data_IF_792850991029
#
_entry.id   IF_792850991029
#
_cell.length_a   1.000
_cell.length_b   1.000
_cell.length_c   1.000
_cell.angle_alpha   90.00
_cell.angle_beta   90.00
_cell.angle_gamma   90.00
#
_symmetry.space_group_name_H-M   'P 1'
#
loop_
_entity.id
_entity.type
_entity.pdbx_description
1 polymer ?
#
# COMPACT_ATOMS: atom_id res chain seq x y z
N UNK A 1 20.68 12.05 -19.08
CA UNK A 1 20.06 12.57 -18.03
C UNK A 1 18.64 12.30 -18.14
N UNK A 2 17.52 12.00 -16.77
CA UNK A 2 16.29 11.94 -16.82
C UNK A 2 15.97 12.55 -17.47
N UNK A 3 14.94 12.69 -17.72
CA UNK A 3 13.75 13.95 -18.54
C UNK A 3 12.56 14.23 -17.55
N UNK A 4 13.03 14.71 -16.61
CA UNK A 4 12.06 14.43 -14.86
C UNK A 4 10.70 15.51 -15.32
N UNK A 5 9.85 15.63 -15.09
CA UNK A 5 8.43 16.22 -14.65
C UNK A 5 8.29 16.56 -12.91
N UNK A 6 8.18 17.44 -12.03
CA UNK A 6 7.76 17.78 -11.30
C UNK A 6 5.89 17.70 -11.29
N UNK A 7 5.46 17.21 -9.85
CA UNK A 7 3.79 16.98 -9.74
C UNK A 7 3.52 17.90 -9.13
N UNK A 8 3.06 19.25 -9.01
CA UNK A 8 2.46 19.64 -7.98
C UNK A 8 1.33 19.06 -7.55
N UNK A 9 0.68 18.93 -7.53
CA UNK A 9 -0.97 17.78 -7.16
C UNK A 9 -0.81 16.93 -6.71
N UNK A 10 0.55 16.63 -6.08
CA UNK A 10 1.17 15.45 -4.98
C UNK A 10 1.62 16.05 -3.87
N UNK A 11 0.64 15.87 -2.63
CA UNK A 11 1.09 16.44 -1.57
C UNK A 11 2.46 16.36 -0.81
N UNK A 12 3.46 17.03 -0.59
CA UNK A 12 4.51 16.29 0.10
C UNK A 12 4.28 16.45 1.50
N UNK A 13 3.32 16.26 2.36
CA UNK A 13 3.27 16.51 3.00
C UNK A 13 3.24 14.54 3.69
N UNK A 14 2.20 14.30 3.00
CA UNK A 14 2.26 12.61 2.87
C UNK A 14 3.45 11.83 1.90
N UNK A 15 3.75 12.35 0.92
CA UNK A 15 4.69 11.48 -0.31
C UNK A 15 6.33 12.19 -0.15
N UNK A 16 7.03 11.32 -1.33
CA UNK A 16 8.40 11.97 -1.12
C UNK A 16 7.85 12.37 -1.91
N UNK A 17 8.96 13.65 -2.84
CA UNK A 17 8.92 15.09 -3.57
C UNK A 17 9.43 13.91 -4.81
N UNK A 18 9.23 13.24 -5.40
CA UNK A 18 8.97 12.41 -6.98
C UNK A 18 8.70 12.94 -8.27
N UNK A 19 9.70 12.85 -8.56
CA UNK A 19 9.48 13.38 -10.36
C UNK A 19 8.95 12.26 -11.34
N UNK A 20 8.04 12.84 -12.06
CA UNK A 20 7.70 11.52 -13.49
C UNK A 20 8.66 11.46 -14.39
N UNK A 21 8.91 10.02 -14.90
CA UNK A 21 10.14 9.65 -16.02
C UNK A 21 9.30 9.52 -17.20
N UNK A 22 9.81 10.11 -17.93
CA UNK A 22 8.98 10.09 -19.64
C UNK A 22 9.20 11.71 -20.64
N UNK A 23 8.26 11.45 -21.51
CA UNK A 23 8.09 12.64 -22.47
C UNK A 23 6.96 13.59 -22.15
N UNK A 24 6.99 14.91 -22.88
CA UNK A 24 5.90 15.60 -22.70
C UNK A 24 4.58 15.79 -23.35
N UNK A 25 4.54 14.59 -23.92
CA UNK A 25 2.78 14.77 -24.51
C UNK A 25 2.16 13.58 -23.72
N UNK A 26 0.66 13.50 -23.95
CA UNK A 26 -0.21 12.68 -23.06
C UNK A 26 -1.20 14.09 -22.51
N UNK A 27 -2.25 13.46 -21.48
CA UNK A 27 -2.62 14.31 -21.00
C UNK A 27 -2.22 13.85 -19.39
N UNK A 28 -2.45 15.29 -18.75
CA UNK A 28 -1.93 14.72 -17.28
C UNK A 28 -3.11 14.18 -16.51
N UNK A 29 -2.26 12.99 -15.60
CA UNK A 29 -3.06 12.15 -14.46
C UNK A 29 -2.63 12.49 -12.95
N UNK A 30 -3.30 12.13 -12.24
CA UNK A 30 -3.09 11.51 -11.07
C UNK A 30 -3.89 10.55 -10.40
N UNK A 31 -3.33 9.41 -9.99
CA UNK A 31 -4.33 8.36 -9.41
C UNK A 31 -3.72 8.13 -7.85
N UNK A 32 -4.54 8.53 -6.66
CA UNK A 32 -3.88 8.35 -5.66
C UNK A 32 -4.88 7.89 -4.69
N UNK A 33 -5.13 7.26 -3.74
CA UNK A 33 -6.51 6.32 -2.76
C UNK A 33 -5.64 6.14 -1.40
N UNK A 34 -5.05 7.34 -0.91
CA UNK A 34 -4.59 7.39 0.21
C UNK A 34 -5.43 7.63 1.58
N UNK A 35 -6.32 8.62 0.79
CA UNK A 35 -7.50 8.87 1.85
C UNK A 35 -8.24 7.75 2.52
N UNK A 36 -8.36 6.58 1.54
CA UNK A 36 -9.08 4.98 1.95
C UNK A 36 -8.27 4.30 2.07
N UNK A 37 -6.45 4.81 2.64
CA UNK A 37 -5.90 3.89 3.24
C UNK A 37 -5.62 2.97 2.16
N UNK A 38 -5.82 2.97 0.50
CA UNK A 38 -5.37 2.43 -0.67
C UNK A 38 -4.02 2.55 -1.04
N UNK A 39 -3.65 1.55 -0.89
CA UNK A 39 -1.65 0.83 -0.98
C UNK A 39 -1.98 0.37 -2.54
N UNK A 40 -0.46 0.55 -3.21
CA UNK A 40 -0.63 -0.68 -4.65
C UNK A 40 -0.35 -2.64 -4.50
N UNK A 41 -1.41 -2.85 -4.82
CA UNK A 41 -1.50 -4.57 -4.75
C UNK A 41 -1.08 -5.07 -6.03
N UNK A 42 -0.95 -4.14 -7.15
CA UNK A 42 -0.95 -5.41 -8.50
C UNK A 42 -0.45 -4.13 -9.13
N UNK A 43 0.33 -4.10 -10.29
CA UNK A 43 0.82 -3.59 -11.48
C UNK A 43 0.71 -4.25 -12.67
N UNK A 44 0.50 -3.72 -13.95
CA UNK A 44 0.45 -5.00 -15.11
C UNK A 44 1.22 -3.79 -16.12
N UNK A 45 1.84 -3.74 -16.71
CA UNK A 45 2.45 -3.11 -18.04
C UNK A 45 2.31 -3.71 -19.23
N UNK A 46 2.33 -2.97 -20.21
CA UNK A 46 2.37 -3.63 -21.62
C UNK A 46 3.35 -3.15 -21.94
N UNK A 47 4.03 -3.65 -23.32
CA UNK A 47 5.27 -2.90 -24.24
C UNK A 47 4.97 -3.03 -25.44
N UNK A 48 5.55 -2.17 -26.33
CA UNK A 48 6.18 -2.47 -27.45
C UNK A 48 7.53 -2.09 -27.39
N UNK A 49 7.95 -2.30 -29.06
CA UNK A 49 9.45 -1.98 -29.01
C UNK A 49 9.88 -0.88 -28.43
N UNK A 50 9.00 0.27 -29.25
CA UNK A 50 9.39 1.74 -28.80
C UNK A 50 9.34 1.87 -27.48
N UNK A 51 8.08 1.37 -26.65
CA UNK A 51 7.96 1.91 -25.34
C UNK A 51 7.16 0.80 -24.74
N UNK A 52 6.62 2.02 -23.51
CA UNK A 52 5.50 1.50 -22.41
C UNK A 52 4.07 2.01 -23.21
N UNK A 53 3.29 0.91 -23.35
CA UNK A 53 2.18 1.24 -24.27
C UNK A 53 0.84 1.35 -22.85
N UNK A 54 1.13 0.91 -21.90
CA UNK A 54 0.24 0.98 -20.94
C UNK A 54 0.25 0.35 -20.26
N UNK A 55 -0.13 0.87 -18.67
CA UNK A 55 -0.08 0.38 -17.49
C UNK A 55 -1.51 0.62 -16.59
N UNK A 56 -1.56 -0.40 -15.64
CA UNK A 56 -2.91 -0.80 -15.13
C UNK A 56 -2.35 -0.86 -13.55
N UNK A 57 -2.95 -0.34 -12.63
CA UNK A 57 -2.71 -0.70 -11.15
C UNK A 57 -3.59 -1.08 -10.45
N UNK A 58 -4.12 -1.50 -9.45
CA UNK A 58 -4.92 -2.37 -8.68
C UNK A 58 -4.67 -1.45 -7.13
N UNK A 59 -5.33 -1.49 -6.37
CA UNK A 59 -5.03 -0.97 -5.12
C UNK A 59 -5.70 -1.46 -3.86
N UNK A 60 -5.10 -1.70 -2.83
CA UNK A 60 -6.06 -2.57 -1.70
C UNK A 60 -7.17 -2.28 -1.52
N UNK A 61 -7.64 -0.79 -1.58
CA UNK A 61 -9.23 -0.25 -1.55
C UNK A 61 -9.99 -0.85 -2.45
N UNK A 62 -9.62 -1.62 -3.72
CA UNK A 62 -10.23 -2.31 -4.64
C UNK A 62 -10.70 -1.53 -6.45
N UNK A 63 -10.01 -0.04 -5.30
CA UNK A 63 -9.93 0.68 -7.28
C UNK A 63 -8.76 0.13 -8.48
N UNK A 64 -8.85 0.22 -9.11
CA UNK A 64 -7.78 0.31 -10.50
C UNK A 64 -8.17 1.67 -11.16
N UNK A 65 -6.70 1.81 -12.12
CA UNK A 65 -6.42 2.31 -13.15
C UNK A 65 -5.57 2.19 -13.78
N UNK A 66 -6.31 2.54 -15.39
CA UNK A 66 -5.69 2.27 -16.66
C UNK A 66 -4.83 3.33 -17.45
N UNK A 67 -3.62 3.63 -18.14
CA UNK A 67 -3.29 4.80 -18.64
C UNK A 67 -2.68 3.75 -19.56
N UNK A 68 -2.42 4.20 -20.96
CA UNK A 68 -2.39 4.44 -21.99
C UNK A 68 -3.28 3.40 -22.88
N UNK A 69 -2.71 1.98 -23.23
CA UNK A 69 -3.29 0.99 -24.04
C UNK A 69 -2.82 -0.29 -23.63
N UNK A 70 -3.93 -1.07 -23.64
CA UNK A 70 -3.63 -2.78 -23.34
C UNK A 70 -3.04 -3.47 -24.51
N UNK A 71 -2.09 -2.62 -25.42
CA UNK A 71 -1.36 -3.75 -26.53
C UNK A 71 0.23 -4.06 -26.13
N UNK A 72 0.60 -5.30 -26.79
CA UNK A 72 1.99 -5.65 -27.20
C UNK A 72 1.93 -6.31 -25.81
N UNK A 73 2.77 -7.06 -25.38
CA UNK A 73 3.86 -7.45 -24.52
C UNK A 73 3.40 -7.46 -23.23
N UNK A 74 2.80 -8.07 -22.41
CA UNK A 74 2.68 -7.67 -20.73
C UNK A 74 3.31 -8.55 -20.17
N UNK A 75 3.76 -7.79 -18.89
CA UNK A 75 4.73 -8.22 -17.51
C UNK A 75 3.56 -7.66 -16.39
N UNK A 76 3.22 -8.53 -15.28
CA UNK A 76 2.56 -8.41 -14.17
C UNK A 76 3.32 -8.40 -13.03
N UNK A 77 3.16 -7.79 -11.62
CA UNK A 77 3.88 -7.97 -10.45
C UNK A 77 2.29 -7.67 -9.53
N UNK A 78 2.20 -8.67 -8.55
CA UNK A 78 1.65 -8.64 -6.98
C UNK A 78 2.25 -8.49 -5.81
N UNK A 79 1.86 -7.45 -5.48
CA UNK A 79 2.62 -7.48 -4.00
C UNK A 79 1.99 -8.70 -3.10
N UNK A 80 2.85 -8.87 -1.92
CA UNK A 80 2.17 -9.76 -0.81
C UNK A 80 2.00 -8.95 -0.03
N UNK A 81 1.27 -9.32 0.91
CA UNK A 81 1.36 -8.68 2.49
C UNK A 81 2.27 -8.17 3.11
N UNK A 82 2.68 -6.69 3.09
CA UNK A 82 3.71 -6.23 4.32
C UNK A 82 4.62 -6.49 3.04
N UNK A 83 4.33 -6.59 1.94
CA UNK A 83 5.77 -6.03 0.62
C UNK A 83 6.10 -4.87 0.59
N UNK A 84 7.15 -4.19 0.23
CA UNK A 84 7.83 -3.03 0.31
C UNK A 84 8.36 -2.74 -1.02
N UNK A 85 8.52 -1.71 -1.54
CA UNK A 85 9.03 -1.37 -2.36
C UNK A 85 10.72 -1.10 -1.91
N UNK A 86 12.06 -1.37 -1.98
CA UNK A 86 13.42 -1.10 -1.71
C UNK A 86 13.95 -0.39 -2.52
N UNK A 87 13.76 -1.04 -4.18
CA UNK A 87 14.67 0.16 -5.30
C UNK A 87 13.21 0.25 -6.22
N UNK A 88 13.30 1.31 -6.68
CA UNK A 88 12.62 1.84 -7.98
C UNK A 88 13.39 2.46 -9.13
N UNK A 89 13.23 2.14 -10.19
CA UNK A 89 13.97 2.82 -11.14
C UNK A 89 12.75 2.67 -12.58
N UNK A 90 12.74 4.26 -13.35
CA UNK A 90 11.49 4.44 -14.05
C UNK A 90 12.50 5.36 -15.19
N UNK A 91 13.03 4.84 -16.08
CA UNK A 91 13.40 5.72 -17.51
C UNK A 91 12.43 5.88 -18.55
N UNK A 92 12.93 7.31 -18.78
CA UNK A 92 12.02 7.59 -20.21
C UNK A 92 13.11 6.82 -21.57
N UNK A 93 12.42 6.86 -22.93
CA UNK A 93 12.78 6.05 -23.84
C UNK A 93 14.05 6.71 -24.48
N UNK A 94 15.03 6.97 -24.87
CA UNK A 94 15.78 7.55 -25.64
C UNK A 94 16.65 8.65 -25.22
N UNK A 95 17.79 8.60 -24.88
CA UNK A 95 18.48 10.29 -24.24
C UNK A 95 18.71 11.16 -25.25
N UNK A 96 18.88 10.78 -26.48
CA UNK A 96 18.82 11.91 -27.26
C UNK A 96 17.51 12.00 -28.77
N UNK A 97 16.52 11.37 -28.57
CA UNK A 97 15.07 12.01 -28.43
C UNK A 97 14.91 13.59 -27.73
N UNK A 98 13.75 14.33 -29.02
CA UNK A 98 13.25 15.12 -28.55
C UNK A 98 12.28 14.82 -27.51
N UNK A 99 12.15 15.57 -26.37
CA UNK A 99 11.17 15.78 -24.87
C UNK A 99 9.83 15.51 -25.61
N UNK A 100 9.48 15.79 -26.64
CA UNK A 100 7.87 15.42 -27.41
C UNK A 100 7.68 13.62 -28.22
N UNK A 101 9.30 13.53 -28.40
CA UNK A 101 9.31 11.95 -28.76
C UNK A 101 9.11 11.05 -27.81
N UNK A 102 10.04 11.68 -26.47
CA UNK A 102 10.35 10.70 -25.74
C UNK A 102 8.51 10.11 -25.00
N UNK A 103 9.14 8.76 -24.26
CA UNK A 103 7.82 7.83 -23.69
C UNK A 103 8.26 7.51 -22.36
N UNK A 104 7.74 6.92 -21.27
CA UNK A 104 8.26 5.76 -20.72
C UNK A 104 8.97 4.73 -21.56
N UNK A 105 9.48 4.32 -21.19
CA UNK A 105 10.63 3.75 -21.37
C UNK A 105 11.09 1.85 -21.00
N UNK A 106 11.14 2.10 -19.34
CA UNK A 106 11.11 1.31 -18.49
C UNK A 106 10.51 1.48 -17.06
N UNK A 107 10.34 0.52 -16.14
CA UNK A 107 9.90 0.32 -14.56
C UNK A 107 10.43 -0.99 -14.59
N UNK A 108 11.25 -1.31 -13.17
CA UNK A 108 11.88 -1.91 -12.65
C UNK A 108 11.87 -1.89 -11.09
N UNK A 109 11.31 -2.64 -10.52
CA UNK A 109 11.14 -2.52 -8.85
C UNK A 109 11.67 -3.66 -8.22
N UNK A 110 12.20 -3.36 -7.18
CA UNK A 110 12.73 -4.55 -6.38
C UNK A 110 11.80 -4.44 -4.73
N UNK A 111 11.84 -5.34 -4.04
CA UNK A 111 10.63 -5.75 -2.80
C UNK A 111 11.66 -5.78 -1.84
N UNK A 112 11.22 -5.69 -0.64
CA UNK A 112 11.58 -6.67 0.97
C UNK A 112 11.59 -7.90 0.77
N UNK A 113 11.11 -8.84 -0.39
CA UNK A 113 10.84 -9.97 -0.31
C UNK A 113 12.07 -10.79 -1.63
N UNK A 114 13.08 -10.16 -1.90
CA UNK A 114 13.70 -10.28 -2.63
C UNK A 114 13.21 -10.80 -4.11
N UNK A 115 12.18 -10.32 -4.30
CA UNK A 115 11.12 -10.21 -5.31
C UNK A 115 11.89 -8.74 -6.21
N UNK A 116 12.54 -9.35 -7.45
CA UNK A 116 12.40 -7.63 -8.80
C UNK A 116 11.29 -8.05 -9.92
N UNK A 117 10.83 -7.68 -10.10
CA UNK A 117 9.82 -6.96 -11.25
C UNK A 117 10.52 -5.77 -12.58
N UNK A 118 10.58 -6.17 -13.83
CA UNK A 118 10.75 -5.27 -14.59
C UNK A 118 10.29 -5.11 -16.02
N UNK A 119 10.07 -4.49 -16.73
CA UNK A 119 9.25 -3.97 -18.13
C UNK A 119 10.30 -3.21 -18.82
N UNK A 120 10.87 -3.22 -19.90
CA UNK A 120 11.86 -2.28 -20.58
C UNK A 120 11.13 -2.38 -22.39
N UNK A 121 11.20 -1.34 -22.24
CA UNK A 121 11.18 -1.14 -24.30
C UNK A 121 12.65 -2.00 -24.79
N UNK A 122 12.11 -1.84 -26.38
CA UNK A 122 13.36 -2.71 -26.85
C UNK A 122 14.05 -1.51 -26.94
N UNK A 123 13.47 -0.26 -27.08
CA UNK A 123 14.83 1.01 -27.58
C UNK A 123 14.91 1.75 -26.12
N UNK A 124 14.74 1.13 -25.46
CA UNK A 124 15.60 1.94 -24.18
C UNK A 124 17.36 1.81 -24.54
N UNK A 125 17.90 3.03 -24.18
CA UNK A 125 19.24 3.23 -24.19
C UNK A 125 18.98 3.34 -22.64
N UNK A 126 20.77 2.49 -22.06
CA UNK A 126 20.65 3.09 -20.56
C UNK A 126 21.78 4.01 -20.17
N UNK A 127 20.91 4.94 -19.52
CA UNK A 127 21.86 6.55 -19.56
C UNK A 127 21.71 7.09 -18.22
N UNK A 128 21.50 6.16 -17.41
CA UNK A 128 21.63 6.43 -16.17
C UNK A 128 20.27 6.75 -15.08
N UNK A 129 19.05 5.84 -15.56
CA UNK A 129 17.71 5.82 -15.08
C UNK A 129 17.46 6.68 -14.13
N UNK A 130 15.99 7.27 -13.77
CA UNK A 130 15.61 8.28 -12.88
C UNK A 130 15.24 6.72 -11.51
N UNK A 131 15.88 7.40 -10.39
CA UNK A 131 15.63 6.09 -9.13
C UNK A 131 15.23 7.52 -7.93
N UNK A 132 13.45 7.31 -8.05
CA UNK A 132 13.00 7.82 -7.40
C UNK A 132 12.97 7.53 -5.42
N UNK A 133 12.96 8.52 -4.52
CA UNK A 133 12.80 8.76 -3.43
C UNK A 133 12.31 7.56 -2.97
N UNK A 134 12.49 6.35 -2.43
CA UNK A 134 11.46 5.44 -2.02
C UNK A 134 10.14 5.34 -0.37
N UNK A 135 11.29 6.53 0.40
CA UNK A 135 10.19 6.71 1.44
C UNK A 135 10.31 5.66 2.43
N UNK A 136 8.60 4.96 2.50
CA UNK A 136 8.71 3.83 3.76
C UNK A 136 8.62 2.58 3.01
N UNK A 137 8.77 2.83 1.12
CA UNK A 137 8.59 1.67 0.17
C UNK A 137 7.26 1.36 0.20
N UNK A 138 6.25 2.06 0.61
CA UNK A 138 4.81 2.29 0.55
C UNK A 138 4.43 3.39 -0.81
N UNK A 139 3.60 2.52 -1.74
CA UNK A 139 3.10 2.84 -2.86
C UNK A 139 1.73 3.34 -2.96
N UNK A 140 1.38 4.49 -2.79
CA UNK A 140 -0.15 5.12 -2.75
C UNK A 140 -1.00 5.66 -3.87
N UNK A 141 -0.02 4.94 -5.24
CA UNK A 141 -0.58 5.68 -6.18
C UNK A 141 0.43 5.91 -7.60
N UNK A 142 -0.31 6.44 -8.73
CA UNK A 142 0.54 6.92 -9.88
C UNK A 142 0.22 8.48 -10.43
N UNK A 143 0.85 9.17 -10.49
CA UNK A 143 0.83 10.06 -11.77
C UNK A 143 1.34 10.23 -12.81
N UNK A 144 1.17 11.34 -13.41
CA UNK A 144 2.10 11.40 -14.98
C UNK A 144 1.15 11.73 -15.98
N UNK A 145 1.47 11.38 -16.76
CA UNK A 145 0.55 11.58 -18.37
C UNK A 145 0.87 10.74 -19.42
N UNK A 146 -0.45 10.69 -20.03
CA UNK A 146 -0.66 9.83 -21.02
C UNK A 146 -1.78 9.72 -22.16
N UNK A 147 -1.71 9.40 -23.39
CA UNK A 147 -2.40 9.16 -24.57
C UNK A 147 -2.61 7.91 -24.80
N UNK A 148 -2.51 7.37 -25.76
CA UNK A 148 -2.27 5.98 -26.25
C UNK A 148 -1.24 5.27 -25.83
N UNK A 149 0.05 5.87 -25.68
CA UNK A 149 1.12 5.16 -25.09
C UNK A 149 1.43 5.97 -23.22
N UNK A 150 1.99 5.31 -22.40
CA UNK A 150 2.18 6.29 -21.28
C UNK A 150 3.38 7.09 -21.75
N UNK A 151 2.91 8.47 -21.94
CA UNK A 151 4.38 9.43 -21.95
C UNK A 151 5.19 9.49 -20.64
N UNK A 152 4.87 9.68 -19.77
CA UNK A 152 5.66 9.92 -18.54
C UNK A 152 5.05 9.50 -17.17
N UNK A 153 5.47 8.71 -16.32
CA UNK A 153 5.23 8.30 -14.69
C UNK A 153 6.11 8.47 -13.78
N UNK A 154 5.33 8.53 -12.70
CA UNK A 154 5.93 8.83 -11.09
C UNK A 154 5.18 7.99 -10.64
N UNK A 155 5.30 7.54 -9.26
CA UNK A 155 5.21 6.95 -7.87
C UNK A 155 4.79 7.79 -7.01
N UNK A 156 3.49 7.29 -6.37
CA UNK A 156 3.32 8.37 -4.70
C UNK A 156 3.92 7.60 -4.19
N UNK A 157 5.35 8.03 -3.56
CA UNK A 157 5.71 7.18 -2.90
C UNK A 157 5.22 7.37 -0.80
N UNK A 158 5.02 6.82 -0.12
CA UNK A 158 4.41 7.27 1.40
C UNK A 158 5.83 8.11 1.67
N UNK A 159 6.30 9.10 2.28
CA UNK A 159 7.19 9.20 3.61
C UNK A 159 7.55 8.42 4.89
N UNK A 160 8.45 8.27 5.10
CA UNK A 160 8.69 7.64 6.93
C UNK A 160 8.27 7.95 7.56
N UNK A 161 7.14 6.99 7.73
CA UNK A 161 6.29 7.64 9.01
C UNK A 161 6.77 7.42 10.71
N UNK A 162 7.34 7.99 11.60
CA UNK A 162 7.75 7.77 12.75
C UNK A 162 6.39 6.85 13.69
N UNK A 163 5.24 7.11 13.34
CA UNK A 163 4.19 5.93 14.17
C UNK A 163 3.06 6.24 13.00
N UNK A 164 2.20 5.11 13.17
CA UNK A 164 0.32 5.30 13.05
C UNK A 164 -0.31 4.60 13.96
N UNK A 165 -1.24 5.76 14.35
CA UNK A 165 -1.86 5.93 15.07
C UNK A 165 -3.64 5.69 15.28
N UNK A 166 -4.28 4.52 15.56
CA UNK A 166 -5.57 4.21 15.55
C UNK A 166 -6.31 5.63 16.50
N UNK A 167 -6.69 6.26 16.31
CA UNK A 167 -7.31 7.42 17.02
C UNK A 167 -9.26 7.57 16.48
N UNK A 168 -9.91 8.23 17.39
CA UNK A 168 -10.96 8.64 17.71
C UNK A 168 -11.94 7.70 17.27
N UNK A 169 -11.74 6.01 17.85
CA UNK A 169 -12.42 4.70 17.78
C UNK A 169 -13.98 5.47 18.13
N UNK A 170 -15.29 4.90 17.53
CA UNK A 170 -16.40 5.18 18.11
C UNK A 170 -16.87 3.73 17.65
N UNK A 171 -17.63 3.33 18.56
CA UNK A 171 -18.18 1.93 18.48
C UNK A 171 -20.00 2.22 18.81
N UNK A 172 -20.48 2.24 17.39
CA UNK A 172 -22.07 3.18 17.33
C UNK A 172 -22.87 2.34 17.41
N UNK A 173 -22.82 0.52 18.00
CA UNK A 173 -23.51 -0.12 18.35
C UNK A 173 -23.56 -0.56 19.62
N UNK A 174 -22.53 -0.23 20.63
CA UNK A 174 -22.42 -0.81 21.71
C UNK A 174 -24.09 -0.78 22.32
N UNK A 175 -24.60 0.24 22.69
CA UNK A 175 -25.63 0.14 22.96
C UNK A 175 -26.83 -0.72 23.21
N UNK A 176 -26.97 -1.28 21.53
CA UNK A 176 -28.20 -2.43 21.02
C UNK A 176 -27.20 -3.52 21.38
N UNK A 177 -26.20 -4.17 21.40
CA UNK A 177 -25.90 -5.44 22.13
C UNK A 177 -26.10 -6.09 23.25
N UNK A 178 -27.21 -6.87 23.35
CA UNK A 178 -27.08 -7.44 25.08
C UNK A 178 -26.11 -8.66 25.05
N UNK A 179 -24.93 -7.93 25.97
CA UNK A 179 -24.07 -9.23 26.32
C UNK A 179 -24.96 -10.55 26.72
N UNK A 180 -24.72 -11.71 26.40
CA UNK A 180 -25.01 -12.82 27.38
C UNK A 180 -23.49 -13.30 28.22
N UNK A 181 -23.76 -12.86 29.65
CA UNK A 181 -22.58 -13.43 30.15
C UNK A 181 -23.28 -14.59 31.39
N UNK A 182 -22.34 -14.91 30.99
CA UNK A 182 -22.45 -16.64 31.48
C UNK A 182 -21.64 -16.64 33.14
N UNK A 183 -22.59 -16.62 34.39
CA UNK A 183 -22.16 -16.74 35.69
C UNK A 183 -21.11 -17.85 35.72
N UNK A 184 -20.10 -17.37 37.26
CA UNK A 184 -19.22 -18.45 37.05
C UNK A 184 -18.59 -18.67 38.78
N UNK A 185 -18.82 -20.00 39.32
CA UNK A 185 -18.59 -19.75 40.72
C UNK A 185 -16.80 -20.20 40.78
N UNK A 186 -16.64 -19.02 41.70
CA UNK A 186 -14.87 -18.80 42.12
C UNK A 186 -14.80 -19.61 43.26
N UNK A 187 -15.46 -19.84 44.25
CA UNK A 187 -15.40 -20.50 45.53
C UNK A 187 -16.68 -21.33 45.58
N UNK A 188 -16.41 -22.23 45.98
CA UNK A 188 -18.13 -23.48 46.74
C UNK A 188 -17.61 -23.75 47.95
N UNK A 189 -18.32 -23.77 49.13
CA UNK A 189 -17.89 -24.89 50.24
C UNK A 189 -19.85 -25.49 50.26
N UNK A 190 -19.36 -26.72 50.90
CA UNK A 190 -20.39 -27.52 51.25
C UNK A 190 -20.58 -27.52 52.48
N UNK A 191 -21.38 -28.17 53.65
CA UNK A 191 -21.54 -28.28 54.87
C UNK A 191 -22.39 -29.40 55.07
N UNK A 192 -22.24 -30.38 55.54
CA UNK A 192 -22.80 -31.49 56.12
C UNK A 192 -23.10 -31.66 57.93
N UNK A 193 -24.06 -30.83 58.55
CA UNK A 193 -24.20 -30.71 59.72
C UNK A 193 -24.82 -31.85 60.19
N UNK A 194 -24.74 -32.85 61.39
CA UNK A 194 -26.26 -33.99 62.18
C UNK A 194 -25.89 -33.25 63.28
N UNK A 195 -25.48 -32.55 64.18
CA UNK A 195 -25.53 -31.99 65.70
C UNK A 195 -25.50 -30.25 65.24
N UNK A 196 -26.97 -29.71 65.91
CA UNK A 196 -26.69 -28.37 65.90
C UNK A 196 -25.12 -27.38 66.45
N UNK A 197 -24.64 -27.29 65.69
CA UNK A 197 -23.39 -26.63 66.35
C UNK A 197 -22.70 -25.67 64.96
N UNK A 198 -22.65 -24.69 65.89
CA UNK A 198 -21.89 -23.26 64.96
C UNK A 198 -20.92 -23.73 64.65
N UNK A 199 -20.52 -22.95 63.13
CA UNK A 199 -19.66 -23.37 62.55
C UNK A 199 -18.93 -21.73 62.15
N UNK A 200 -18.03 -21.56 62.52
CA UNK A 200 -17.67 -20.22 61.46
C UNK A 200 -16.28 -20.75 60.17
N UNK A 201 -16.58 -20.13 59.19
CA UNK A 201 -15.90 -20.99 58.02
C UNK A 201 -15.56 -19.35 57.18
N UNK A 202 -13.98 -19.53 56.71
CA UNK A 202 -13.81 -18.70 55.52
C UNK A 202 -13.43 -19.21 54.56
N UNK A 203 -13.92 -18.67 53.42
CA UNK A 203 -13.39 -19.21 52.07
C UNK A 203 -13.21 -18.13 51.14
N UNK A 204 -12.07 -18.23 50.94
CA UNK A 204 -11.04 -17.18 49.69
C UNK A 204 -11.64 -18.03 48.15
N UNK A 205 -10.98 -17.32 47.34
CA UNK A 205 -10.94 -17.85 45.92
C UNK A 205 -10.10 -16.71 45.25
N UNK A 206 -8.97 -17.40 44.12
CA UNK A 206 -8.53 -16.12 43.53
C UNK A 206 -8.97 -17.22 41.78
N UNK A 207 -9.50 -15.75 40.73
CA UNK A 207 -9.42 -16.19 39.42
C UNK A 207 -8.93 -15.01 38.93
N UNK A 208 -7.68 -15.66 37.73
CA UNK A 208 -7.01 -14.89 37.20
C UNK A 208 -8.13 -14.89 35.27
N UNK A 209 -8.34 -13.73 34.41
CA UNK A 209 -8.95 -13.53 33.09
C UNK A 209 -8.50 -12.87 32.89
N UNK A 210 -8.01 -13.27 31.16
CA UNK A 210 -7.38 -12.22 30.50
C UNK A 210 -8.99 -11.58 30.10
N UNK A 211 -8.68 -10.55 29.63
CA UNK A 211 -9.41 -9.51 28.86
C UNK A 211 -8.45 -9.41 27.49
N UNK A 212 -8.96 -9.59 25.85
CA UNK A 212 -8.81 -9.22 24.71
C UNK A 212 -8.95 -8.65 24.03
N UNK A 213 -8.52 -7.74 23.60
CA UNK A 213 -9.46 -6.28 22.96
C UNK A 213 -8.55 -6.23 21.31
N UNK A 214 -9.71 -6.50 19.67
CA UNK A 214 -8.96 -6.52 18.69
C UNK A 214 -10.10 -5.82 17.82
N UNK A 215 -9.51 -4.87 16.90
CA UNK A 215 -9.52 -3.88 16.11
C UNK A 215 -8.91 -4.60 14.32
N UNK A 216 -10.18 -4.94 13.62
CA UNK A 216 -10.42 -4.93 12.45
C UNK A 216 -9.36 -3.78 11.65
N UNK A 217 -8.44 -4.40 10.38
CA UNK A 217 -7.70 -3.52 9.81
C UNK A 217 -7.82 -3.93 8.29
N UNK A 218 -8.21 -3.20 7.46
CA UNK A 218 -8.46 -3.78 6.01
C UNK A 218 -6.93 -3.88 4.85
N UNK A 219 -6.28 -3.12 5.40
CA UNK A 219 -5.14 -2.70 4.94
C UNK A 219 -3.65 -3.76 5.91
N UNK A 220 -3.24 -4.33 5.42
CA UNK A 220 -2.25 -5.27 5.88
C UNK A 220 -0.53 -5.04 5.71
N UNK A 221 -0.74 -4.24 4.89
CA UNK A 221 0.68 -3.09 4.42
C UNK A 221 1.97 -2.80 5.03
N UNK A 222 0.79 -2.23 6.15
CA UNK A 222 1.92 -1.42 7.64
C UNK A 222 1.99 -2.15 8.85
N UNK A 223 2.89 -3.52 8.99
CA UNK A 223 3.69 -4.05 10.17
C UNK A 223 4.46 -3.36 10.63
N UNK A 224 4.41 -2.35 11.35
CA UNK A 224 5.38 -1.99 12.24
C UNK A 224 6.11 -2.63 13.08
#
# INVERSE_FOLDING_TARGET
>A
MPHLFPQSDVSTEYFTDNNASGGEGGDSFTFITHEKGGVLKKIQAWKVDACIRGLEVWMTDGSSRLVGTRSGLSSAFSFENGERITRLNIDATNPHASNKTRRLGAIRLQTNRNKAWEVLSANLQDDGGYSPEIGSGVCCGIFGASGADVDRLGFAMLQENKRSLLMNVHHHNLTKDCVATTKEIVAHQVLNDSAGVQHTLELSGTKFTTINTECGCSTSSIKV
#
